data_IF_996377840678
#
_entry.id   IF_996377840678
#
_cell.length_a   1.000
_cell.length_b   1.000
_cell.length_c   1.000
_cell.angle_alpha   90.00
_cell.angle_beta   90.00
_cell.angle_gamma   90.00
#
_symmetry.space_group_name_H-M   'P 1'
#
loop_
_entity.id
_entity.type
_entity.pdbx_description
1 polymer ?
#
# COMPACT_ATOMS: atom_id res chain seq x y z
N UNK A 1 11.08 -13.53 24.41
CA UNK A 1 10.36 -12.30 24.38
C UNK A 1 8.95 -12.94 24.34
N UNK A 2 7.65 -12.42 24.66
CA UNK A 2 6.42 -12.51 24.24
C UNK A 2 6.12 -11.55 23.37
N UNK A 3 6.28 -11.27 22.30
CA UNK A 3 5.42 -10.17 21.40
C UNK A 3 4.10 -10.06 21.88
N UNK A 4 4.18 -9.27 22.86
CA UNK A 4 2.00 -8.63 23.22
C UNK A 4 2.02 -7.59 21.97
N UNK A 5 0.75 -7.47 21.65
CA UNK A 5 0.27 -6.78 20.70
C UNK A 5 0.62 -5.52 20.75
N UNK A 6 0.62 -4.56 20.33
CA UNK A 6 0.90 -2.96 20.71
C UNK A 6 0.15 -2.20 19.82
N UNK A 7 -0.46 -1.18 20.64
CA UNK A 7 -1.25 0.10 19.67
C UNK A 7 0.19 1.02 19.11
N UNK A 8 0.19 0.86 17.40
CA UNK A 8 1.14 1.92 16.65
C UNK A 8 0.47 2.07 15.93
N UNK A 9 1.09 3.17 15.41
CA UNK A 9 0.50 3.70 13.73
C UNK A 9 1.32 3.02 13.08
N UNK A 10 0.17 3.03 12.10
CA UNK A 10 0.51 1.65 10.56
C UNK A 10 -0.15 1.92 9.83
N UNK A 11 0.00 1.88 8.46
CA UNK A 11 -1.02 2.23 7.03
C UNK A 11 -1.40 0.32 6.71
N UNK A 12 -2.56 0.04 6.84
CA UNK A 12 -2.91 -0.89 6.06
C UNK A 12 -3.34 -1.00 4.77
N UNK A 13 -3.16 -2.10 4.10
CA UNK A 13 -3.53 -2.31 2.86
C UNK A 13 -4.24 -3.66 2.83
N UNK A 14 -5.60 -3.30 2.06
CA UNK A 14 -6.10 -4.55 1.63
C UNK A 14 -6.19 -4.78 -0.08
N UNK A 15 -6.26 -5.68 -0.59
CA UNK A 15 -6.31 -5.84 -2.02
C UNK A 15 -7.21 -6.91 -2.52
N UNK A 16 -8.07 -6.84 -3.18
CA UNK A 16 -9.12 -7.74 -3.32
C UNK A 16 -8.44 -8.27 -5.14
N UNK A 17 -8.38 -9.64 -5.34
CA UNK A 17 -8.16 -9.92 -6.48
C UNK A 17 -9.55 -10.93 -7.08
N UNK A 18 -9.36 -10.99 -9.02
CA UNK A 18 -10.23 -11.84 -9.26
C UNK A 18 -9.66 -12.63 -10.28
N UNK A 19 -10.39 -13.60 -11.20
CA UNK A 19 -9.80 -14.25 -12.26
C UNK A 19 -9.54 -15.77 -12.12
N UNK A 20 -9.15 -16.08 -10.98
CA UNK A 20 -8.94 -17.33 -10.42
C UNK A 20 -9.80 -18.43 -10.36
N UNK A 21 -9.95 -19.53 -11.74
CA UNK A 21 -11.74 -20.16 -11.07
C UNK A 21 -10.76 -21.63 -10.49
N UNK A 22 -11.34 -21.25 -8.86
CA UNK A 22 -10.85 -22.46 -7.97
C UNK A 22 -11.21 -24.20 -8.19
N UNK A 23 -12.50 -23.78 -8.96
CA UNK A 23 -13.41 -25.25 -9.24
C UNK A 23 -12.84 -26.08 -10.60
N UNK A 24 -12.59 -25.09 -11.33
CA UNK A 24 -12.26 -25.36 -12.81
C UNK A 24 -11.43 -26.09 -13.29
N UNK A 25 -10.20 -25.01 -13.09
CA UNK A 25 -8.91 -24.28 -13.48
C UNK A 25 -8.00 -25.74 -13.31
N UNK A 26 -7.47 -26.57 -13.58
CA UNK A 26 -6.32 -27.39 -12.91
C UNK A 26 -4.76 -26.57 -12.56
N UNK A 27 -4.58 -25.33 -13.23
CA UNK A 27 -3.76 -24.77 -12.58
C UNK A 27 -4.20 -24.04 -11.67
N UNK A 28 -5.55 -23.58 -11.28
CA UNK A 28 -5.73 -22.66 -10.18
C UNK A 28 -4.60 -22.33 -8.83
N UNK A 29 -4.32 -23.53 -8.19
CA UNK A 29 -3.34 -23.38 -7.23
C UNK A 29 -1.60 -22.61 -7.81
N UNK A 30 -1.23 -23.31 -9.04
CA UNK A 30 0.22 -23.01 -9.87
C UNK A 30 -0.06 -20.94 -10.11
N UNK A 31 -0.98 -20.75 -9.99
CA UNK A 31 -1.74 -19.42 -10.68
C UNK A 31 -1.77 -18.65 -9.36
N UNK A 32 -2.71 -18.97 -8.42
CA UNK A 32 -2.73 -18.39 -6.96
C UNK A 32 -1.01 -18.16 -6.47
N UNK A 33 -0.44 -19.21 -6.65
CA UNK A 33 0.91 -19.08 -5.89
C UNK A 33 1.63 -18.19 -6.81
N UNK A 34 1.87 -18.26 -7.58
CA UNK A 34 2.60 -17.01 -8.58
C UNK A 34 2.00 -16.05 -8.56
N UNK A 35 1.12 -15.29 -8.29
CA UNK A 35 0.52 -14.11 -7.85
C UNK A 35 0.55 -13.31 -6.87
N UNK A 36 0.44 -14.76 -5.59
CA UNK A 36 0.51 -14.17 -4.59
C UNK A 36 2.44 -13.77 -3.88
N UNK A 37 3.49 -14.79 -4.85
CA UNK A 37 4.77 -14.56 -4.64
C UNK A 37 5.01 -12.99 -5.19
N UNK A 38 4.44 -12.57 -6.65
CA UNK A 38 4.61 -11.28 -6.97
C UNK A 38 4.41 -9.82 -5.91
N UNK A 39 2.91 -10.29 -5.58
CA UNK A 39 2.47 -9.36 -4.88
C UNK A 39 3.19 -8.84 -3.43
N UNK A 40 3.72 -10.11 -2.79
CA UNK A 40 4.39 -10.18 -1.84
C UNK A 40 5.87 -9.73 -2.24
N UNK A 41 6.56 -9.70 -2.81
CA UNK A 41 7.39 -9.40 -3.56
C UNK A 41 7.01 -8.13 -3.72
N UNK A 42 6.15 -7.18 -4.52
CA UNK A 42 5.87 -5.86 -4.53
C UNK A 42 5.72 -5.31 -3.05
N UNK A 43 4.69 -5.42 -2.44
CA UNK A 43 4.87 -4.85 -1.01
C UNK A 43 6.42 -5.11 -0.19
N UNK A 44 7.09 -6.16 -0.13
CA UNK A 44 8.13 -6.52 0.67
C UNK A 44 9.27 -5.15 -0.04
N UNK A 45 9.34 -4.86 -1.56
CA UNK A 45 10.24 -3.94 -2.11
C UNK A 45 9.54 -2.73 -1.53
N UNK A 46 8.97 -2.19 -1.26
CA UNK A 46 8.09 -0.60 -0.47
C UNK A 46 8.26 -0.75 0.88
N UNK A 47 9.16 -1.81 1.65
CA UNK A 47 9.19 -2.33 3.04
C UNK A 47 7.83 -2.65 3.93
N UNK A 48 6.96 -3.08 3.25
CA UNK A 48 5.80 -3.42 3.82
C UNK A 48 5.73 -4.86 4.58
N UNK A 49 5.04 -5.46 4.74
CA UNK A 49 4.68 -7.20 5.23
C UNK A 49 3.51 -7.49 4.48
N UNK A 50 2.93 -8.70 3.62
CA UNK A 50 2.11 -9.60 3.75
C UNK A 50 1.85 -10.02 4.90
N UNK A 51 0.83 -10.12 5.22
CA UNK A 51 -0.25 -10.45 6.57
C UNK A 51 -0.89 -11.55 6.86
N UNK A 52 -1.55 -11.69 5.97
CA UNK A 52 -2.87 -12.50 5.25
C UNK A 52 -2.97 -12.41 4.03
N UNK A 53 -3.51 -13.95 3.88
CA UNK A 53 -4.41 -14.42 2.23
C UNK A 53 -5.42 -15.30 2.64
N UNK A 54 -6.46 -14.65 2.54
CA UNK A 54 -7.18 -15.09 2.63
C UNK A 54 -8.05 -15.69 0.69
N UNK A 55 -8.42 -16.52 0.55
CA UNK A 55 -9.40 -17.14 -0.51
C UNK A 55 -10.92 -17.70 -0.13
N UNK A 56 -12.06 -17.55 -0.59
CA UNK A 56 -13.19 -18.02 -1.10
C UNK A 56 -14.08 -17.62 -1.41
N UNK A 57 -15.29 -18.46 -1.37
CA UNK A 57 -16.18 -18.34 -2.21
C UNK A 57 -16.46 -16.39 -2.50
N UNK A 58 -16.10 -15.44 -1.40
CA UNK A 58 -16.93 -14.48 -1.46
C UNK A 58 -15.84 -13.91 -2.03
N UNK A 59 -14.43 -14.33 -2.83
CA UNK A 59 -13.52 -13.80 -3.21
C UNK A 59 -12.29 -13.62 -3.01
N UNK A 60 -10.92 -13.51 -3.05
CA UNK A 60 -9.93 -13.59 -2.81
C UNK A 60 -9.26 -12.29 -2.37
N UNK A 61 -8.50 -12.29 -1.21
CA UNK A 61 -8.19 -10.52 -0.67
C UNK A 61 -6.76 -10.72 0.29
N UNK A 62 -5.62 -9.91 0.24
CA UNK A 62 -4.50 -10.02 0.59
C UNK A 62 -4.50 -8.37 2.05
N UNK A 63 -3.67 -9.22 2.88
CA UNK A 63 -3.74 -8.10 3.90
C UNK A 63 -2.39 -7.48 4.12
N UNK A 64 -1.53 -6.32 3.59
CA UNK A 64 -0.56 -5.81 4.29
C UNK A 64 -0.75 -4.83 4.74
N UNK A 65 0.51 -4.88 5.85
CA UNK A 65 1.04 -3.63 6.78
C UNK A 65 2.09 -2.61 6.33
N UNK A 66 2.36 -1.69 6.87
CA UNK A 66 3.35 -0.76 6.42
C UNK A 66 3.28 -0.02 7.64
N UNK A 67 4.88 0.07 8.57
CA UNK A 67 4.94 0.08 9.97
C UNK A 67 4.80 -0.59 10.49
N UNK A 68 4.37 -1.69 10.41
CA UNK A 68 4.05 -2.80 10.87
C UNK A 68 4.53 -4.08 10.26
N UNK A 69 5.53 -5.57 10.96
CA UNK A 69 6.34 -5.35 12.26
C UNK A 69 7.54 -4.13 12.20
N UNK A 70 7.60 -3.47 10.63
CA UNK A 70 8.89 -2.99 10.44
C UNK A 70 8.22 -1.83 10.31
N UNK A 71 9.28 -0.16 10.89
CA UNK A 71 8.24 1.15 10.42
C UNK A 71 8.99 1.90 9.67
N UNK A 72 8.94 2.46 8.96
CA UNK A 72 9.90 3.91 8.15
C UNK A 72 9.11 5.40 8.64
N UNK A 73 10.03 6.25 8.36
CA UNK A 73 9.38 7.65 8.34
C UNK A 73 8.46 7.84 6.92
N UNK A 74 8.06 7.39 6.54
CA UNK A 74 7.55 7.30 5.30
C UNK A 74 6.77 6.27 4.76
N UNK A 75 5.72 5.90 5.49
CA UNK A 75 5.24 3.98 5.39
C UNK A 75 4.04 4.66 4.69
N UNK A 76 3.27 5.83 4.95
CA UNK A 76 2.04 5.88 4.25
C UNK A 76 2.51 6.08 2.59
N UNK A 77 3.97 6.87 2.36
CA UNK A 77 4.12 7.22 1.37
C UNK A 77 4.76 5.25 0.38
N UNK A 78 4.93 4.90 1.07
CA UNK A 78 5.34 3.33 0.48
C UNK A 78 4.38 2.48 0.21
N UNK A 79 3.47 2.60 1.31
CA UNK A 79 2.00 2.22 0.90
C UNK A 79 1.45 2.31 -0.09
N UNK A 80 1.20 3.80 -0.57
CA UNK A 80 0.39 4.23 -1.81
C UNK A 80 1.15 3.99 -2.70
N UNK A 81 2.73 3.85 -3.29
CA UNK A 81 3.77 3.25 -4.09
C UNK A 81 3.87 2.30 -3.80
N UNK A 82 3.38 1.19 -3.22
CA UNK A 82 2.96 -0.39 -3.51
C UNK A 82 1.94 -0.87 -3.99
N UNK A 83 0.73 0.11 -3.34
CA UNK A 83 -0.76 -0.16 -4.07
C UNK A 83 -0.42 -0.04 -5.59
N UNK A 84 -0.45 1.29 -6.34
CA UNK A 84 0.06 1.89 -7.35
C UNK A 84 0.87 0.52 -8.19
N UNK A 85 1.93 0.05 -7.89
CA UNK A 85 2.78 -1.06 -8.14
C UNK A 85 1.74 -2.32 -8.50
N UNK A 86 1.05 -2.57 -7.68
CA UNK A 86 0.46 -3.40 -7.40
C UNK A 86 -1.03 -3.62 -8.98
N UNK A 87 -1.60 -2.23 -8.89
CA UNK A 87 -2.72 -1.79 -9.94
C UNK A 87 -2.06 -1.87 -11.22
N UNK A 88 -0.61 -2.10 -11.24
CA UNK A 88 -0.30 -2.05 -12.61
C UNK A 88 0.25 -3.67 -12.64
N UNK A 89 -1.00 -4.59 -12.92
CA UNK A 89 -0.89 -5.99 -12.96
C UNK A 89 -0.01 -6.28 -14.14
N UNK A 90 1.01 -6.98 -13.97
CA UNK A 90 1.63 -7.77 -15.45
C UNK A 90 1.52 -8.42 -16.20
N UNK A 91 1.40 -8.26 -17.26
CA UNK A 91 1.12 -8.94 -18.36
C UNK A 91 0.95 -10.83 -18.05
N UNK A 92 1.82 -11.07 -17.45
CA UNK A 92 1.93 -12.34 -17.34
C UNK A 92 0.88 -13.06 -16.20
N UNK A 93 0.06 -12.01 -15.91
CA UNK A 93 -0.56 -12.27 -14.91
C UNK A 93 -2.80 -11.99 -15.39
N UNK A 94 -2.25 -12.13 -16.86
CA UNK A 94 -3.89 -11.78 -17.58
C UNK A 94 -5.10 -12.44 -17.12
N UNK A 95 -4.64 -13.49 -16.24
CA UNK A 95 -6.12 -14.17 -15.75
C UNK A 95 -6.20 -13.24 -14.89
N UNK A 96 -5.71 -12.73 -13.67
CA UNK A 96 -5.87 -11.27 -12.84
C UNK A 96 -7.39 -10.45 -13.29
N UNK A 97 -8.51 -10.78 -13.32
CA UNK A 97 -8.98 -9.80 -14.36
C UNK A 97 -9.80 -8.56 -13.81
N UNK A 98 -9.57 -8.13 -12.19
CA UNK A 98 -9.59 -6.91 -11.58
C UNK A 98 -8.82 -7.19 -10.15
N UNK A 99 -8.57 -6.18 -10.15
CA UNK A 99 -8.13 -5.70 -8.62
C UNK A 99 -8.63 -4.37 -8.02
N UNK A 100 -9.11 -4.62 -7.12
CA UNK A 100 -9.86 -3.31 -5.81
C UNK A 100 -8.50 -3.56 -4.35
N UNK A 101 -8.06 -2.01 -4.14
CA UNK A 101 -7.46 -1.61 -3.30
C UNK A 101 -7.84 -0.50 -2.20
N UNK A 102 -7.78 -1.01 -1.15
CA UNK A 102 -8.50 0.45 0.43
C UNK A 102 -7.60 0.10 0.73
N UNK A 103 -6.96 1.55 1.57
CA UNK A 103 -5.73 2.19 2.04
C UNK A 103 -6.60 2.74 3.53
N UNK A 104 -6.28 2.32 4.77
CA UNK A 104 -6.20 3.61 5.88
C UNK A 104 -5.30 3.34 6.63
N UNK A 105 -5.09 4.76 7.26
CA UNK A 105 -3.84 4.92 8.00
C UNK A 105 -4.27 5.24 9.74
N UNK A 106 -4.14 4.75 10.44
CA UNK A 106 -3.92 5.22 11.61
C UNK A 106 -3.40 3.94 12.80
N UNK A 107 -3.88 4.49 14.08
CA UNK A 107 -3.88 3.44 15.15
C UNK A 107 -4.08 2.23 15.23
N UNK A 108 -3.47 0.91 15.31
CA UNK A 108 -4.26 -0.23 15.36
C UNK A 108 -2.74 -1.20 15.94
N UNK A 109 -3.50 -1.79 16.62
CA UNK A 109 -3.11 -3.26 17.33
C UNK A 109 -2.41 -4.24 16.59
N UNK A 110 -0.88 -3.88 16.86
CA UNK A 110 -0.38 -4.84 15.83
C UNK A 110 0.70 -5.43 16.87
N UNK A 111 0.45 -7.31 16.19
CA UNK A 111 1.65 -8.03 17.05
C UNK A 111 0.88 -9.53 16.68
N UNK A 112 1.49 -10.45 17.36
CA UNK A 112 1.52 -12.14 17.16
C UNK A 112 0.03 -12.72 18.05
N UNK A 113 -0.88 -12.58 17.44
CA UNK A 113 -2.15 -13.90 18.11
C UNK A 113 -2.00 -15.26 17.76
N UNK A 114 -2.61 -15.76 19.00
CA UNK A 114 -2.71 -17.26 18.87
C UNK A 114 -2.10 -18.31 20.24
N UNK A 115 -2.15 -19.23 20.02
CA UNK A 115 -1.88 -19.41 21.18
C UNK A 115 -0.16 -20.12 21.05
N UNK A 116 0.60 -21.17 21.75
CA UNK A 116 1.90 -21.24 21.96
C UNK A 116 2.30 -22.48 20.46
N UNK A 117 1.20 -23.24 20.27
CA UNK A 117 1.73 -23.62 18.83
C UNK A 117 1.63 -22.98 17.68
N UNK A 118 0.37 -22.06 17.32
CA UNK A 118 0.75 -21.17 16.18
C UNK A 118 -0.06 -19.76 16.56
N UNK A 119 0.78 -18.88 15.75
CA UNK A 119 0.57 -17.34 16.34
C UNK A 119 0.76 -16.81 15.02
N UNK A 120 0.26 -16.08 14.75
CA UNK A 120 -0.41 -15.22 13.26
C UNK A 120 0.08 -13.53 13.76
N UNK A 121 0.98 -13.01 13.10
CA UNK A 121 0.81 -11.50 13.36
C UNK A 121 -0.59 -10.39 12.15
N UNK A 122 -1.08 -10.06 13.14
CA UNK A 122 -1.81 -9.07 12.18
C UNK A 122 -1.89 -7.63 12.84
N UNK A 123 -2.64 -6.83 11.92
CA UNK A 123 -2.98 -5.36 11.93
C UNK A 123 -4.98 -5.65 12.57
N UNK A 124 -4.91 -5.05 13.93
CA UNK A 124 -6.62 -4.74 13.86
C UNK A 124 -7.08 -3.19 14.69
N UNK A 125 -8.20 -3.38 14.32
CA UNK A 125 -8.61 -2.10 14.99
C UNK A 125 -9.52 -1.52 13.73
N UNK A 126 -10.19 0.02 13.87
CA UNK A 126 -10.88 0.57 12.94
C UNK A 126 -10.78 0.84 11.37
N UNK A 127 -9.16 1.93 11.63
CA UNK A 127 -8.18 1.40 10.68
C UNK A 127 -8.25 0.75 9.81
N UNK A 128 -8.29 -0.62 10.33
CA UNK A 128 -7.77 -1.94 9.18
C UNK A 128 -9.10 -2.39 8.73
N UNK A 129 -9.89 -2.00 9.74
CA UNK A 129 -11.22 -2.24 8.77
C UNK A 129 -12.01 -1.29 7.90
N UNK A 130 -11.55 -0.23 8.09
CA UNK A 130 -11.73 0.70 6.77
C UNK A 130 -11.07 0.46 5.57
N UNK A 131 -9.89 0.54 5.91
CA UNK A 131 -8.94 -0.02 4.69
C UNK A 131 -9.62 -1.26 3.98
N UNK A 132 -10.16 -2.21 4.81
CA UNK A 132 -11.00 -3.49 4.02
C UNK A 132 -12.48 -2.62 3.24
N UNK A 133 -13.20 -1.83 3.93
CA UNK A 133 -14.17 -1.24 3.45
C UNK A 133 -14.19 -0.55 2.21
N UNK A 134 -13.34 -0.09 2.11
CA UNK A 134 -12.21 1.18 0.97
C UNK A 134 -12.19 0.51 0.07
N UNK A 135 -11.30 -0.88 0.30
CA UNK A 135 -11.10 -1.80 -0.91
C UNK A 135 -12.40 -2.50 -1.68
N UNK A 136 -13.43 -2.85 -0.91
CA UNK A 136 -14.83 -3.20 -1.30
C UNK A 136 -15.94 -1.97 -1.88
N UNK A 137 -15.57 -0.35 -1.63
CA UNK A 137 -16.42 0.36 -2.12
C UNK A 137 -15.22 1.02 -3.66
N UNK A 138 -14.42 0.71 -3.60
CA UNK A 138 -13.36 0.37 -5.19
C UNK A 138 -13.93 -0.47 -6.06
N UNK A 139 -14.54 0.33 -6.78
CA UNK A 139 -15.26 -0.24 -8.14
C UNK A 139 -14.41 -0.36 -9.13
N UNK A 140 -13.01 0.65 -9.14
CA UNK A 140 -12.01 0.18 -10.52
C UNK A 140 -10.78 0.96 -9.66
N UNK A 141 -9.73 0.32 -9.23
CA UNK A 141 -8.34 0.83 -8.70
C UNK A 141 -8.23 0.47 -7.33
N UNK A 142 -8.03 2.02 -6.83
CA UNK A 142 -8.03 2.02 -5.76
C UNK A 142 -8.74 3.34 -4.57
N UNK A 143 -8.98 3.20 -3.30
CA UNK A 143 -9.51 4.15 -2.68
C UNK A 143 -8.73 4.40 -1.14
N UNK A 144 -8.31 5.46 -1.03
CA UNK A 144 -7.39 5.31 0.32
C UNK A 144 -8.05 6.89 1.06
N UNK A 145 -7.79 6.71 2.55
CA UNK A 145 -8.66 7.43 3.78
C UNK A 145 -7.73 8.72 3.56
N UNK A 146 -8.54 10.12 4.37
CA UNK A 146 -7.87 11.61 4.02
C UNK A 146 -6.56 11.24 5.28
N UNK A 147 -6.93 10.34 6.25
CA UNK A 147 -5.17 10.34 6.70
C UNK A 147 -3.78 10.01 6.26
N UNK A 148 -4.40 8.90 5.08
CA UNK A 148 -2.85 8.50 4.20
C UNK A 148 -3.00 9.68 2.86
N UNK A 149 -4.23 10.05 2.59
CA UNK A 149 -3.49 11.41 1.38
C UNK A 149 -3.15 12.61 2.08
N UNK A 150 -3.63 13.15 2.89
CA UNK A 150 -2.50 13.94 4.02
C UNK A 150 -0.62 13.82 4.25
N UNK A 151 -0.63 12.12 4.88
CA UNK A 151 0.64 12.27 5.10
C UNK A 151 1.50 12.13 3.36
N UNK A 152 0.37 11.46 2.51
CA UNK A 152 1.20 11.51 1.21
C UNK A 152 1.18 12.29 -0.02
N UNK A 153 0.51 13.36 0.06
CA UNK A 153 0.12 14.19 -0.94
C UNK A 153 1.59 15.47 -1.18
N UNK A 154 2.48 15.12 -0.33
CA UNK A 154 3.77 15.68 -1.03
C UNK A 154 4.44 15.24 -1.55
N UNK A 155 4.11 13.90 -2.14
CA UNK A 155 4.90 12.80 -2.64
C UNK A 155 4.15 12.66 -3.77
N UNK A 156 2.66 12.25 -4.17
CA UNK A 156 2.13 11.67 -4.05
C UNK A 156 0.83 12.64 -4.90
N UNK A 157 0.15 12.21 -6.04
CA UNK A 157 -0.74 12.97 -6.81
C UNK A 157 -1.92 11.92 -6.46
N UNK A 158 -3.17 13.23 -5.98
CA UNK A 158 -4.60 12.45 -6.04
C UNK A 158 -5.63 12.91 -6.43
N UNK A 159 -6.38 12.32 -6.65
CA UNK A 159 -7.59 12.76 -7.21
C UNK A 159 -9.10 12.74 -5.87
N UNK A 160 -9.74 14.03 -5.42
CA UNK A 160 -10.52 13.72 -4.39
C UNK A 160 -11.76 13.23 -5.43
N UNK A 161 -12.13 12.06 -4.38
CA UNK A 161 -13.85 11.82 -4.46
C UNK A 161 -14.90 12.18 -3.95
N UNK A 162 -15.96 12.02 -4.26
CA UNK A 162 -17.53 12.50 -3.05
C UNK A 162 -17.23 11.64 -1.99
N UNK A 163 -17.40 12.00 -1.31
CA UNK A 163 -17.23 10.87 0.19
C UNK A 163 -18.44 9.93 0.30
N UNK A 164 -18.19 8.86 0.90
CA UNK A 164 -19.14 7.69 1.13
C UNK A 164 -19.20 6.94 2.19
N UNK A 165 -20.69 6.45 2.35
CA UNK A 165 -20.99 6.05 3.52
C UNK A 165 -20.64 4.16 3.35
N UNK A 166 -19.84 4.04 4.50
CA UNK A 166 -19.27 2.71 4.66
C UNK A 166 -20.09 1.89 5.71
N UNK A 167 -19.79 0.66 5.89
CA UNK A 167 -20.33 0.23 6.97
C UNK A 167 -19.92 0.71 8.28
N UNK A 168 -20.55 0.88 9.70
CA UNK A 168 -20.36 1.04 10.91
C UNK A 168 -19.51 2.31 10.87
N UNK A 169 -20.04 3.30 9.71
CA UNK A 169 -19.45 4.70 10.31
C UNK A 169 -20.64 5.62 10.12
N UNK A 170 -21.54 6.37 10.86
CA UNK A 170 -22.03 7.13 10.94
C UNK A 170 -22.12 8.40 9.92
N UNK A 171 -21.14 8.59 9.85
CA UNK A 171 -20.93 10.13 8.46
C UNK A 171 -19.85 9.57 7.55
N UNK A 172 -20.41 10.08 6.07
CA UNK A 172 -19.80 9.80 4.52
C UNK A 172 -18.02 9.92 5.34
N UNK A 173 -17.19 9.09 4.37
CA UNK A 173 -16.06 9.22 4.98
C UNK A 173 -15.41 9.45 3.82
N UNK A 174 -14.28 10.85 4.14
CA UNK A 174 -13.66 11.43 2.50
C UNK A 174 -12.98 10.49 2.21
N UNK A 175 -13.03 10.46 0.66
CA UNK A 175 -12.17 9.06 0.02
C UNK A 175 -11.27 9.85 -1.13
N UNK A 176 -9.94 9.26 -1.57
CA UNK A 176 -9.26 10.13 -2.38
C UNK A 176 -8.37 8.76 -3.36
N UNK A 177 -8.00 8.96 -4.18
CA UNK A 177 -7.50 7.82 -5.19
C UNK A 177 -6.31 8.79 -5.76
N UNK A 178 -5.27 7.80 -5.54
CA UNK A 178 -4.09 7.87 -5.85
C UNK A 178 -3.88 7.63 -7.31
N UNK A 179 -3.23 8.59 -8.08
CA UNK A 179 -2.70 8.41 -9.52
C UNK A 179 -1.91 8.05 -9.87
N UNK A 180 -0.49 8.71 -9.28
CA UNK A 180 0.57 8.01 -9.31
C UNK A 180 1.81 9.35 -8.70
N UNK A 181 2.83 9.29 -9.03
CA UNK A 181 4.27 10.35 -8.21
C UNK A 181 3.84 11.40 -8.55
N UNK A 182 3.98 12.63 -8.14
CA UNK A 182 4.51 13.70 -8.22
C UNK A 182 5.84 13.46 -9.10
N UNK A 183 6.30 13.80 -10.23
CA UNK A 183 7.82 14.11 -11.14
C UNK A 183 8.32 15.45 -9.77
N UNK A 184 9.38 14.72 -9.57
CA UNK A 184 10.33 15.47 -8.62
C UNK A 184 10.95 16.42 -10.16
N UNK A 185 10.40 17.73 -10.19
CA UNK A 185 11.50 18.45 -10.89
C UNK A 185 12.66 18.26 -10.37
N UNK A 186 13.40 17.80 -11.14
CA UNK A 186 15.20 17.93 -10.62
C UNK A 186 15.08 19.24 -10.67
N UNK A 187 15.86 20.10 -9.61
CA UNK A 187 15.93 21.46 -9.60
C UNK A 187 17.54 21.64 -10.46
N UNK A 188 16.76 22.14 -11.51
CA UNK A 188 17.56 22.10 -12.86
C UNK A 188 18.92 22.60 -12.51
N UNK A 189 19.86 22.57 -12.27
CA UNK A 189 21.35 23.26 -12.07
C UNK A 189 21.29 24.63 -11.64
N UNK A 190 20.65 24.78 -10.45
CA UNK A 190 20.42 26.60 -10.27
C UNK A 190 22.08 27.18 -10.95
N UNK A 191 22.02 27.17 -12.15
CA UNK A 191 23.45 28.11 -12.75
C UNK A 191 22.94 29.30 -12.36
N UNK A 192 24.51 29.16 -11.08
CA UNK A 192 25.23 30.06 -10.38
C UNK A 192 25.66 31.13 -11.46
N UNK A 193 24.84 32.29 -11.62
CA UNK A 193 24.85 33.60 -12.35
C UNK A 193 25.33 34.57 -11.44
N UNK A 194 26.67 34.70 -11.62
CA UNK A 194 27.20 36.30 -10.79
C UNK A 194 28.51 35.96 -10.07
N UNK A 195 28.87 34.96 -9.93
CA UNK A 195 30.60 34.77 -9.35
C UNK A 195 31.49 33.74 -9.86
N UNK A 196 31.78 34.33 -11.14
CA UNK A 196 32.83 34.23 -12.02
C UNK A 196 34.41 33.89 -11.62
N UNK A 197 34.58 34.71 -10.87
CA UNK A 197 35.90 35.14 -9.74
C UNK A 197 36.02 33.97 -8.77
N UNK A 198 34.83 32.80 -8.43
CA UNK A 198 35.32 32.04 -7.07
C UNK A 198 34.75 31.26 -8.14
N UNK A 199 35.12 30.58 -9.15
CA UNK A 199 34.88 29.55 -9.53
C UNK A 199 36.14 29.10 -10.43
N UNK A 200 36.94 29.55 -10.57
CA UNK A 200 37.86 29.20 -11.09
C UNK A 200 39.17 28.26 -10.08
N UNK A 201 39.42 28.50 -8.88
CA UNK A 201 39.91 27.96 -7.50
C UNK A 201 39.10 26.39 -7.70
N UNK A 202 38.00 26.15 -7.39
CA UNK A 202 37.16 24.69 -7.28
C UNK A 202 37.44 23.95 -8.60
N UNK A 203 37.66 24.40 -9.75
CA UNK A 203 38.20 23.42 -11.01
C UNK A 203 39.41 23.01 -11.26
N UNK A 204 40.55 23.72 -10.47
CA UNK A 204 41.63 23.22 -9.88
C UNK A 204 42.03 22.39 -9.33
N UNK A 205 41.17 21.98 -7.88
CA UNK A 205 40.99 21.18 -7.17
C UNK A 205 40.50 19.82 -7.34
N UNK A 206 40.08 19.75 -8.45
CA UNK A 206 39.50 18.60 -8.83
C UNK A 206 39.89 17.73 -10.05
N UNK A 207 40.99 18.44 -10.70
CA UNK A 207 41.98 16.98 -11.10
C UNK A 207 42.98 16.80 -10.43
#
# INVERSE_FOLDING_TARGET
KQFLAELRPAAALFLSFKGIDYDQDDQAGERLDAYVRWVQAEIERYGGSLLQVIVGDKGSYLLAGFGAPVAHHDDEVRAVSAALALQATPLEFEFISGVQIGLAKGQMRAGAYGSTTRRTYGLQGDKANLAARLMQAATDGMLCDEAIYQAAQARLVFAPLPAIHVKGKDEPVAVYRPTGEKKHLTRSQARLIGRTAERAPLRESLQ
#
